data_IF_932394285540
#
_entry.id   IF_932394285540
#
_cell.length_a   1.000
_cell.length_b   1.000
_cell.length_c   1.000
_cell.angle_alpha   90.00
_cell.angle_beta   90.00
_cell.angle_gamma   90.00
#
_symmetry.space_group_name_H-M   'P 1'
#
loop_
_entity.id
_entity.type
_entity.pdbx_description
1 polymer ?
#
# COMPACT_ATOMS: atom_id res chain seq x y z
N UNK A 1 19.02 -15.50 15.28
CA UNK A 1 18.12 -15.62 15.96
C UNK A 1 16.83 -14.78 15.31
N UNK A 2 16.35 -14.82 14.46
CA UNK A 2 15.45 -13.37 14.00
C UNK A 2 13.55 -13.98 14.71
N UNK A 3 12.87 -13.65 14.68
CA UNK A 3 11.54 -13.57 14.45
C UNK A 3 10.77 -14.68 13.60
N UNK A 4 11.98 -15.31 13.03
CA UNK A 4 11.78 -16.67 11.93
C UNK A 4 11.38 -18.07 12.95
N UNK A 5 11.14 -17.94 13.83
CA UNK A 5 10.27 -19.21 14.64
C UNK A 5 9.10 -19.20 14.72
N UNK A 6 7.79 -18.00 14.32
CA UNK A 6 6.86 -17.57 13.91
C UNK A 6 5.98 -18.37 12.86
N UNK A 7 6.07 -19.80 12.61
CA UNK A 7 5.82 -20.32 11.34
C UNK A 7 4.31 -20.12 11.07
N UNK A 8 3.55 -20.11 9.59
CA UNK A 8 2.53 -19.75 9.53
C UNK A 8 1.35 -20.58 10.22
N UNK A 9 2.09 -21.58 10.57
CA UNK A 9 0.98 -22.62 10.72
C UNK A 9 1.03 -22.84 12.41
N UNK A 10 2.14 -22.40 13.28
CA UNK A 10 1.87 -22.22 14.29
C UNK A 10 0.83 -21.14 14.78
N UNK A 11 0.49 -19.92 13.98
CA UNK A 11 -0.71 -19.00 14.03
C UNK A 11 -1.64 -19.33 14.04
N UNK A 12 -2.05 -20.15 12.63
CA UNK A 12 -3.53 -20.72 13.12
C UNK A 12 -3.63 -21.75 14.02
N UNK A 13 -2.70 -22.12 14.86
CA UNK A 13 -3.20 -23.02 15.94
C UNK A 13 -3.68 -22.13 17.18
N UNK A 14 -3.13 -21.35 17.18
CA UNK A 14 -3.09 -19.90 18.05
C UNK A 14 -4.39 -19.49 18.10
N UNK A 15 -5.09 -18.78 16.52
CA UNK A 15 -6.11 -18.40 16.03
C UNK A 15 -7.01 -19.43 16.25
N UNK A 16 -7.40 -20.59 16.29
CA UNK A 16 -8.06 -21.44 16.35
C UNK A 16 -8.78 -21.94 18.27
N UNK A 17 -7.15 -21.57 19.10
CA UNK A 17 -7.80 -21.46 20.65
C UNK A 17 -8.22 -20.16 21.02
N UNK A 18 -8.32 -19.27 20.58
CA UNK A 18 -8.04 -17.70 20.64
C UNK A 18 -9.75 -17.81 20.23
N UNK A 19 -10.47 -18.21 18.95
CA UNK A 19 -11.34 -18.49 18.85
C UNK A 19 -12.27 -19.23 19.58
N UNK A 20 -11.65 -20.11 19.83
CA UNK A 20 -13.00 -20.94 20.83
C UNK A 20 -12.86 -20.40 22.58
N UNK A 21 -11.86 -19.64 22.81
CA UNK A 21 -11.88 -19.10 23.65
C UNK A 21 -12.64 -17.95 23.72
N UNK A 22 -12.40 -16.57 23.08
CA UNK A 22 -13.51 -15.58 22.71
C UNK A 22 -14.80 -16.22 22.18
N UNK A 23 -14.64 -17.04 21.62
CA UNK A 23 -16.15 -17.38 19.99
C UNK A 23 -15.77 -16.56 19.34
N UNK A 24 -16.15 -16.65 17.81
CA UNK A 24 -16.15 -16.56 16.71
C UNK A 24 -17.29 -14.93 16.58
N UNK A 25 -17.89 -15.41 17.32
CA UNK A 25 -19.34 -14.24 17.50
C UNK A 25 -18.12 -12.59 17.71
N UNK A 26 -17.41 -12.72 19.04
CA UNK A 26 -16.89 -11.54 19.83
C UNK A 26 -15.63 -11.32 18.94
N UNK A 27 -14.75 -12.02 18.22
CA UNK A 27 -13.78 -11.91 17.28
C UNK A 27 -14.03 -11.76 16.00
N UNK A 28 -15.57 -11.81 15.50
CA UNK A 28 -16.03 -10.70 14.23
C UNK A 28 -16.31 -9.25 14.86
N UNK A 29 -17.19 -9.20 15.48
CA UNK A 29 -17.77 -7.84 16.04
C UNK A 29 -16.24 -6.65 16.28
N UNK A 30 -15.18 -7.45 17.24
CA UNK A 30 -13.95 -6.45 17.48
C UNK A 30 -13.29 -6.56 16.14
N UNK A 31 -13.07 -7.36 15.17
CA UNK A 31 -12.29 -7.76 13.70
C UNK A 31 -12.95 -6.84 13.11
N UNK A 32 -14.67 -6.46 12.94
CA UNK A 32 -14.76 -5.55 12.01
C UNK A 32 -14.59 -4.35 12.43
N UNK A 33 -14.40 -3.87 13.75
CA UNK A 33 -14.84 -2.51 14.28
C UNK A 33 -13.03 -2.40 13.86
N UNK A 34 -12.22 -3.54 14.10
CA UNK A 34 -10.72 -2.49 13.81
C UNK A 34 -10.42 -3.12 12.45
N UNK A 35 -11.04 -3.65 11.80
CA UNK A 35 -10.94 -3.95 10.42
C UNK A 35 -11.29 -2.44 9.74
N UNK A 36 -12.60 -1.97 9.55
CA UNK A 36 -13.02 -0.90 9.21
C UNK A 36 -12.19 0.58 9.39
N UNK A 37 -11.28 0.37 10.87
CA UNK A 37 -10.38 1.81 10.94
C UNK A 37 -8.97 1.61 9.96
N UNK A 38 -8.73 0.30 10.10
CA UNK A 38 -7.59 -0.22 9.55
C UNK A 38 -7.86 -0.29 7.49
N UNK A 39 -8.97 -0.28 6.95
CA UNK A 39 -9.40 -0.58 5.98
C UNK A 39 -9.17 1.36 5.06
N UNK A 40 -9.43 2.31 5.86
CA UNK A 40 -8.95 3.32 5.44
C UNK A 40 -7.33 3.53 5.37
N UNK A 41 -6.62 3.40 6.30
CA UNK A 41 -5.14 3.54 6.37
C UNK A 41 -4.75 2.49 5.45
N UNK A 42 -5.30 1.31 4.95
CA UNK A 42 -4.66 0.91 3.87
C UNK A 42 -4.89 1.28 2.33
N UNK A 43 -5.77 2.02 2.49
CA UNK A 43 -6.17 2.83 1.27
C UNK A 43 -5.52 3.81 0.48
N UNK A 44 -5.31 4.61 2.21
CA UNK A 44 -4.59 5.75 1.78
C UNK A 44 -3.12 5.54 1.50
N UNK A 45 -2.57 4.38 1.93
CA UNK A 45 -1.02 3.85 1.83
C UNK A 45 -1.09 3.58 0.22
N UNK A 46 -1.99 2.70 0.09
CA UNK A 46 -2.12 1.93 -1.93
C UNK A 46 -2.27 3.53 -2.33
N UNK A 47 -3.18 4.57 -2.76
CA UNK A 47 -3.59 5.93 -3.16
C UNK A 47 -2.22 6.44 -3.02
N UNK A 48 -1.09 6.22 -2.20
CA UNK A 48 0.18 7.15 -1.94
C UNK A 48 1.25 6.52 -2.93
N UNK A 49 1.25 5.39 -2.65
CA UNK A 49 2.19 4.71 -3.76
C UNK A 49 1.59 4.63 -5.31
N UNK A 50 0.45 4.41 -5.92
CA UNK A 50 -0.20 4.70 -6.94
C UNK A 50 0.28 6.20 -7.39
N UNK A 51 -0.25 7.06 -6.50
CA UNK A 51 0.21 8.62 -6.53
C UNK A 51 1.71 9.31 -6.96
N UNK A 52 2.59 7.69 -6.19
CA UNK A 52 3.92 8.49 -6.69
C UNK A 52 4.42 7.64 -8.00
N UNK A 53 3.69 6.45 -8.24
CA UNK A 53 4.31 5.88 -9.40
C UNK A 53 3.48 6.82 -10.63
N UNK A 54 2.48 7.61 -10.59
CA UNK A 54 1.74 8.41 -11.21
C UNK A 54 2.70 9.72 -11.32
N UNK A 55 3.02 10.18 -10.67
CA UNK A 55 4.02 11.36 -10.39
C UNK A 55 5.27 10.95 -11.14
N UNK A 56 6.00 10.11 -11.12
CA UNK A 56 7.35 9.18 -11.28
C UNK A 56 7.11 9.03 -13.02
N UNK A 57 5.76 8.71 -13.24
CA UNK A 57 5.63 8.77 -15.25
C UNK A 57 4.98 10.13 -15.96
N UNK A 58 5.06 10.93 -15.26
CA UNK A 58 4.72 12.47 -15.82
C UNK A 58 6.36 12.88 -15.66
N UNK A 59 7.05 12.81 -14.59
CA UNK A 59 8.52 13.86 -14.51
C UNK A 59 9.29 13.35 -15.48
N UNK A 60 9.60 11.59 -15.65
CA UNK A 60 10.14 11.36 -17.21
C UNK A 60 9.60 11.66 -18.60
N UNK A 61 8.21 12.15 -18.79
CA UNK A 61 8.18 12.68 -19.60
C UNK A 61 8.27 13.78 -20.07
N UNK A 62 8.24 14.92 -18.92
CA UNK A 62 8.62 16.35 -19.27
C UNK A 62 10.53 16.35 -19.50
N UNK A 63 11.46 15.43 -19.31
CA UNK A 63 12.57 15.82 -19.43
C UNK A 63 12.96 15.56 -20.79
N UNK A 64 11.93 15.47 -21.73
CA UNK A 64 12.50 14.89 -23.29
C UNK A 64 11.30 15.68 -24.12
N UNK A 65 11.03 17.16 -23.87
CA UNK A 65 11.00 18.19 -24.95
C UNK A 65 11.30 19.38 -23.85
N UNK A 66 12.54 19.85 -24.44
CA UNK A 66 13.28 20.99 -23.76
C UNK A 66 14.49 21.18 -24.40
N UNK A 67 14.55 20.99 -25.97
CA UNK A 67 15.52 21.16 -26.50
C UNK A 67 15.81 21.62 -27.64
N UNK A 68 14.28 22.03 -28.41
CA UNK A 68 14.08 22.79 -29.76
C UNK A 68 13.23 23.42 -30.00
N UNK A 69 13.55 24.41 -29.24
CA UNK A 69 13.17 25.78 -29.67
C UNK A 69 14.09 26.77 -29.83
N UNK A 70 15.20 26.82 -30.14
CA UNK A 70 16.32 28.02 -30.77
C UNK A 70 17.12 27.82 -31.89
N UNK A 71 16.21 28.19 -33.47
CA UNK A 71 16.78 28.21 -34.54
C UNK A 71 16.55 28.66 -35.54
N UNK A 72 15.06 28.91 -35.78
CA UNK A 72 14.55 29.56 -36.96
C UNK A 72 13.92 31.11 -36.59
N UNK A 73 14.63 31.97 -36.37
CA UNK A 73 14.48 33.38 -36.43
C UNK A 73 16.03 34.11 -37.05
N UNK A 74 16.69 33.53 -37.68
CA UNK A 74 17.52 34.35 -38.38
C UNK A 74 17.68 34.22 -39.76
N UNK A 75 16.60 35.01 -40.68
CA UNK A 75 16.78 35.20 -42.24
C UNK A 75 15.21 36.47 -42.10
N UNK A 76 15.97 37.37 -42.01
CA UNK A 76 15.24 38.43 -42.25
C UNK A 76 16.32 38.91 -43.64
#
# INVERSE_FOLDING_TARGET
MGIGGISIGSLLIVLVIVMLLFGTKRLRSIGSDLGGALSGFRKAVKESDDTREALAATVERQDGQGSTVHADRSAA
#
